data_IF_222579068966
#
_entry.id   IF_222579068966
#
_cell.length_a   1.000
_cell.length_b   1.000
_cell.length_c   1.000
_cell.angle_alpha   90.00
_cell.angle_beta   90.00
_cell.angle_gamma   90.00
#
_symmetry.space_group_name_H-M   'P 1'
#
loop_
_entity.id
_entity.type
_entity.pdbx_description
1 polymer ?
#
# COMPACT_ATOMS: atom_id res chain seq x y z
N UNK A 1 -52.04 18.93 7.93
CA UNK A 1 -51.10 17.27 8.35
C UNK A 1 -50.07 17.09 7.32
N UNK A 2 -50.74 16.52 5.92
CA UNK A 2 -49.86 16.51 5.05
C UNK A 2 -48.74 17.33 4.70
N UNK A 3 -48.40 18.04 5.28
CA UNK A 3 -46.90 19.40 4.91
C UNK A 3 -45.79 18.87 5.97
N UNK A 4 -46.45 18.29 7.39
CA UNK A 4 -44.89 17.83 8.12
C UNK A 4 -44.77 16.54 7.51
N UNK A 5 -45.30 15.82 7.22
CA UNK A 5 -44.66 14.33 6.83
C UNK A 5 -43.54 14.65 5.43
N UNK A 6 -43.81 15.82 4.49
CA UNK A 6 -42.78 15.89 3.26
C UNK A 6 -41.62 16.46 4.08
N UNK A 7 -41.44 17.44 4.91
CA UNK A 7 -40.19 17.78 4.91
C UNK A 7 -39.22 17.18 6.03
N UNK A 8 -40.02 15.49 6.72
CA UNK A 8 -39.51 14.80 7.42
C UNK A 8 -38.63 13.88 6.36
N UNK A 9 -39.39 13.71 5.18
CA UNK A 9 -39.08 12.87 3.91
C UNK A 9 -38.29 13.33 3.75
N UNK A 10 -38.23 15.07 3.31
CA UNK A 10 -36.78 15.25 2.49
C UNK A 10 -35.46 15.44 3.30
N UNK A 11 -35.43 16.09 4.67
CA UNK A 11 -34.55 15.80 5.70
C UNK A 11 -33.72 14.49 5.58
N UNK A 12 -34.23 12.90 5.87
CA UNK A 12 -34.50 11.85 5.57
C UNK A 12 -33.33 11.48 4.28
N UNK A 13 -34.06 11.92 3.01
CA UNK A 13 -33.15 11.65 1.80
C UNK A 13 -32.05 12.51 1.80
N UNK A 14 -32.28 13.82 2.35
CA UNK A 14 -30.66 14.28 2.28
C UNK A 14 -29.60 13.96 3.46
N UNK A 15 -30.38 13.06 4.29
CA UNK A 15 -29.04 12.96 5.43
C UNK A 15 -28.72 11.30 4.81
N UNK A 16 -29.88 10.53 3.98
CA UNK A 16 -28.58 9.56 3.36
C UNK A 16 -27.99 9.82 2.24
N UNK A 17 -28.32 10.78 1.54
CA UNK A 17 -27.49 10.85 0.31
C UNK A 17 -25.64 11.76 1.25
N UNK A 18 -26.12 12.26 1.89
CA UNK A 18 -24.69 13.00 2.69
C UNK A 18 -24.00 11.93 3.04
N UNK A 19 -24.46 10.55 3.46
CA UNK A 19 -23.72 9.63 4.09
C UNK A 19 -22.88 8.81 2.81
N UNK A 20 -23.91 8.73 2.27
CA UNK A 20 -22.94 8.05 0.37
C UNK A 20 -21.79 8.98 -0.06
N UNK A 21 -21.46 10.33 0.39
CA UNK A 21 -20.84 11.03 0.44
C UNK A 21 -19.13 10.68 0.89
N UNK A 22 -19.24 9.96 2.15
CA UNK A 22 -18.17 10.17 2.97
C UNK A 22 -17.64 8.65 2.55
N UNK A 23 -18.21 7.50 2.10
CA UNK A 23 -17.34 6.63 1.65
C UNK A 23 -16.60 6.28 0.47
N UNK A 24 -15.95 7.88 0.16
CA UNK A 24 -15.43 7.07 -0.82
C UNK A 24 -13.88 7.45 -1.11
N UNK A 25 -13.27 8.41 -0.25
CA UNK A 25 -12.20 8.55 0.29
C UNK A 25 -11.27 7.49 0.73
N UNK A 26 -11.53 6.43 1.20
CA UNK A 26 -10.45 5.17 2.05
C UNK A 26 -9.88 4.29 1.06
N UNK A 27 -10.29 4.05 0.27
CA UNK A 27 -10.01 3.06 -1.03
C UNK A 27 -9.42 3.52 -1.95
N UNK A 28 -9.41 5.02 -2.21
CA UNK A 28 -8.22 5.46 -3.24
C UNK A 28 -6.70 5.72 -2.83
N UNK A 29 -6.68 6.17 -1.21
CA UNK A 29 -5.68 6.50 -0.88
C UNK A 29 -4.96 5.45 -0.33
N UNK A 30 -5.52 3.63 -0.32
CA UNK A 30 -4.61 2.71 -0.09
C UNK A 30 -4.52 2.19 -1.46
N UNK A 31 -4.93 2.48 -2.69
CA UNK A 31 -4.78 1.83 -3.63
C UNK A 31 -3.68 2.67 -4.10
N UNK A 32 -3.09 4.03 -3.76
CA UNK A 32 -2.15 4.86 -4.41
C UNK A 32 -0.47 4.25 -3.39
N UNK A 33 -1.07 4.18 -2.26
CA UNK A 33 0.17 3.92 -1.27
C UNK A 33 0.27 2.22 -1.49
N UNK A 34 -0.72 1.20 -2.13
CA UNK A 34 -0.08 -0.21 -2.42
C UNK A 34 0.99 0.43 -3.86
N UNK A 35 0.50 0.66 -4.81
CA UNK A 35 1.02 1.24 -5.77
C UNK A 35 2.74 1.60 -5.83
N UNK A 36 3.04 2.69 -4.98
CA UNK A 36 4.14 3.44 -3.89
C UNK A 36 5.04 2.22 -3.38
N UNK A 37 4.22 0.86 -2.63
CA UNK A 37 4.73 0.23 -1.72
C UNK A 37 5.71 -0.77 -2.95
N UNK A 38 4.58 -1.22 -3.93
CA UNK A 38 4.95 -2.24 -5.11
C UNK A 38 6.39 -1.80 -6.10
N UNK A 39 6.19 -0.39 -5.94
CA UNK A 39 7.16 0.18 -6.97
C UNK A 39 8.99 -0.13 -6.07
N UNK A 40 8.60 0.41 -4.83
CA UNK A 40 9.80 0.63 -3.96
C UNK A 40 9.84 -1.07 -3.26
N UNK A 41 9.42 -2.01 -3.64
CA UNK A 41 9.52 -3.20 -3.20
C UNK A 41 10.34 -4.03 -4.18
N UNK A 42 10.36 -3.19 -5.24
CA UNK A 42 10.89 -4.46 -6.81
C UNK A 42 12.29 -3.03 -6.81
N UNK A 43 12.42 -2.34 -7.02
CA UNK A 43 13.50 -1.35 -6.87
C UNK A 43 14.55 -1.56 -5.75
N UNK A 44 14.17 -2.05 -4.75
CA UNK A 44 14.92 -2.84 -3.32
C UNK A 44 15.28 -4.11 -4.06
N UNK A 45 15.23 -4.78 -5.01
CA UNK A 45 15.10 -6.13 -5.18
C UNK A 45 14.60 -7.18 -4.77
N UNK A 46 13.10 -6.88 -3.93
CA UNK A 46 12.30 -8.43 -4.01
C UNK A 46 11.51 -8.80 -5.37
N UNK A 47 11.49 -10.34 -5.69
CA UNK A 47 10.96 -10.66 -6.40
C UNK A 47 9.63 -11.07 -6.28
N UNK A 48 8.50 -10.65 -7.16
CA UNK A 48 6.92 -10.67 -7.03
C UNK A 48 6.71 -11.98 -7.31
N UNK A 49 5.89 -12.35 -6.67
CA UNK A 49 5.28 -14.04 -6.61
C UNK A 49 3.84 -14.02 -6.72
N UNK A 50 3.12 -13.96 -8.20
CA UNK A 50 1.27 -13.91 -8.38
C UNK A 50 1.41 -15.13 -7.79
N UNK A 51 0.88 -15.94 -7.45
CA UNK A 51 -0.37 -16.58 -6.44
C UNK A 51 -1.38 -17.23 -7.35
N UNK A 52 -1.31 -17.82 -8.49
CA UNK A 52 -2.32 -18.20 -9.61
C UNK A 52 -2.11 -19.94 -9.22
N UNK A 53 -3.57 -20.47 -8.94
CA UNK A 53 -3.71 -21.61 -9.17
C UNK A 53 -3.32 -22.19 -7.63
N UNK A 54 -3.83 -21.38 -6.29
CA UNK A 54 -4.00 -22.05 -5.08
C UNK A 54 -4.32 -23.00 -4.71
N UNK A 55 -3.96 -23.65 -4.29
CA UNK A 55 -4.19 -25.59 -3.66
C UNK A 55 -4.14 -25.16 -2.01
N UNK A 56 -5.38 -25.91 -1.36
CA UNK A 56 -6.29 -25.32 -0.36
C UNK A 56 -4.94 -25.30 1.07
N UNK A 57 -3.86 -25.57 0.49
CA UNK A 57 -2.51 -25.32 1.66
C UNK A 57 -1.91 -24.60 1.21
N UNK A 58 -1.98 -23.90 -0.14
CA UNK A 58 -1.19 -22.64 0.02
C UNK A 58 -2.36 -21.41 0.36
N UNK A 59 -3.70 -21.41 -0.31
CA UNK A 59 -4.66 -20.26 0.43
C UNK A 59 -4.55 -20.14 1.91
N UNK A 60 -4.06 -21.38 2.48
CA UNK A 60 -4.51 -21.26 3.97
C UNK A 60 -2.80 -20.83 4.45
N UNK A 61 -1.82 -21.22 4.13
CA UNK A 61 -0.45 -20.78 4.33
C UNK A 61 -0.77 -18.91 4.19
N UNK A 62 -1.55 -18.64 2.33
CA UNK A 62 -1.48 -16.91 2.21
C UNK A 62 -2.46 -16.72 3.28
N UNK A 63 -3.32 -16.97 4.02
CA UNK A 63 -4.39 -16.35 4.97
C UNK A 63 -3.82 -15.84 6.04
N UNK A 64 -2.47 -16.89 6.45
CA UNK A 64 -1.80 -17.00 7.57
C UNK A 64 -0.64 -15.25 7.61
N UNK A 65 -0.38 -15.39 6.42
CA UNK A 65 0.61 -13.84 6.17
C UNK A 65 -0.25 -12.68 6.51
N UNK A 66 -0.29 -11.91 7.29
CA UNK A 66 -0.50 -10.68 7.21
C UNK A 66 -0.69 -9.44 6.57
N UNK A 67 -1.41 -8.83 5.89
CA UNK A 67 -1.19 -8.08 5.14
C UNK A 67 -0.58 -6.67 5.40
N UNK A 68 -0.36 -5.62 4.27
CA UNK A 68 0.59 -4.40 4.57
C UNK A 68 2.03 -4.63 5.72
N UNK A 69 2.36 -5.71 5.40
CA UNK A 69 3.39 -5.58 6.19
C UNK A 69 4.28 -6.94 6.57
N UNK A 70 5.46 -6.45 6.95
CA UNK A 70 6.80 -7.93 6.68
C UNK A 70 6.76 -8.96 7.44
N UNK A 71 6.87 -10.67 6.50
CA UNK A 71 7.14 -11.52 7.91
C UNK A 71 8.13 -12.11 7.59
N UNK A 72 9.03 -12.57 8.65
CA UNK A 72 10.07 -12.72 8.27
C UNK A 72 10.36 -14.37 8.36
N UNK A 73 10.97 -14.65 7.94
CA UNK A 73 10.99 -16.36 7.57
C UNK A 73 12.58 -16.54 7.60
N UNK A 74 13.21 -17.70 8.10
CA UNK A 74 14.34 -18.05 8.92
C UNK A 74 14.88 -19.64 7.88
N UNK A 75 15.55 -19.68 6.58
CA UNK A 75 15.64 -21.15 5.99
C UNK A 75 17.35 -20.89 5.57
N UNK A 76 18.10 -22.17 5.81
CA UNK A 76 18.94 -22.23 5.38
C UNK A 76 20.33 -21.39 5.41
N UNK A 77 19.99 -20.62 7.27
CA UNK A 77 21.09 -19.81 7.71
C UNK A 77 20.57 -18.85 7.10
N UNK A 78 20.05 -18.42 6.56
CA UNK A 78 19.84 -17.10 5.60
C UNK A 78 18.10 -16.81 6.57
N UNK A 79 18.00 -15.55 6.59
CA UNK A 79 17.10 -14.63 6.90
C UNK A 79 16.42 -14.03 5.65
N UNK A 80 14.62 -14.10 5.43
CA UNK A 80 13.89 -13.36 4.47
C UNK A 80 12.90 -13.20 4.91
N UNK A 81 12.56 -12.06 4.15
CA UNK A 81 11.29 -11.47 4.18
C UNK A 81 10.35 -11.30 3.10
N UNK A 82 8.87 -11.25 4.07
CA UNK A 82 8.04 -11.61 2.49
C UNK A 82 6.70 -10.49 3.36
N UNK A 83 6.74 -9.81 2.15
CA UNK A 83 5.17 -8.75 2.12
C UNK A 83 4.24 -9.10 1.60
N UNK A 84 3.29 -9.20 2.34
CA UNK A 84 1.60 -9.39 0.93
C UNK A 84 1.07 -8.08 0.88
N UNK A 85 0.82 -7.76 -0.45
CA UNK A 85 0.13 -6.46 -0.75
C UNK A 85 -1.23 -6.58 0.39
N UNK A 86 -1.46 -5.21 0.26
CA UNK A 86 -3.27 -4.71 1.08
C UNK A 86 -4.26 -4.74 0.17
N UNK A 87 -4.04 -4.68 -1.51
CA UNK A 87 -4.78 -4.59 -2.39
C UNK A 87 -4.83 -5.74 -3.44
N UNK A 88 -3.61 -6.86 -3.36
CA UNK A 88 -3.92 -7.66 -4.16
C UNK A 88 -3.28 -8.69 -3.31
N UNK A 89 -3.33 -10.21 -3.81
CA UNK A 89 -2.94 -11.13 -3.47
C UNK A 89 -1.19 -11.67 -3.69
N UNK A 90 -0.98 -10.93 -4.29
CA UNK A 90 1.10 -10.64 -4.53
C UNK A 90 1.57 -10.73 -3.16
N UNK A 91 2.92 -11.38 -3.37
CA UNK A 91 3.32 -11.68 -2.31
C UNK A 91 4.90 -11.65 -2.71
N UNK A 92 6.00 -10.43 -2.29
CA UNK A 92 7.35 -9.56 -2.44
C UNK A 92 8.23 -10.94 -1.54
N UNK A 93 8.81 -11.10 -2.28
CA UNK A 93 10.16 -12.12 -0.97
C UNK A 93 11.49 -11.62 -1.36
N UNK A 94 12.39 -11.25 -0.47
CA UNK A 94 13.58 -10.63 -0.28
C UNK A 94 14.51 -10.91 0.58
N UNK A 95 15.74 -11.03 0.49
CA UNK A 95 16.82 -10.92 1.75
C UNK A 95 17.08 -10.20 2.39
N UNK A 96 17.70 -9.95 3.02
CA UNK A 96 18.43 -9.19 4.04
C UNK A 96 18.87 -7.65 3.58
N UNK A 97 19.43 -8.22 2.59
CA UNK A 97 20.16 -6.80 1.44
C UNK A 97 18.83 -5.60 0.90
N UNK A 98 17.87 -7.05 0.16
CA UNK A 98 16.38 -6.29 -0.38
C UNK A 98 16.14 -5.59 0.40
N UNK A 99 15.86 -6.14 1.79
CA UNK A 99 14.92 -4.95 3.37
C UNK A 99 15.51 -4.17 3.48
N UNK A 100 17.18 -4.33 3.91
CA UNK A 100 17.81 -2.73 3.92
C UNK A 100 17.63 -1.90 2.84
N UNK A 101 17.86 -1.71 1.72
CA UNK A 101 17.54 -0.89 0.53
C UNK A 101 15.96 -0.80 0.41
N UNK A 102 15.52 -1.13 0.68
CA UNK A 102 13.82 -0.77 1.01
C UNK A 102 13.86 0.14 2.34
N UNK A 103 14.01 -0.25 3.12
CA UNK A 103 14.46 0.77 4.66
C UNK A 103 14.75 1.91 3.95
N UNK A 104 15.79 2.31 3.31
CA UNK A 104 16.30 3.45 2.66
C UNK A 104 15.41 4.16 1.79
N UNK A 105 15.19 3.69 0.93
CA UNK A 105 14.09 3.94 -0.26
C UNK A 105 12.89 4.57 0.60
N UNK A 106 12.13 4.20 1.61
CA UNK A 106 11.22 4.34 2.65
C UNK A 106 11.54 5.71 3.08
N UNK A 107 12.77 5.83 3.59
CA UNK A 107 13.10 7.20 4.31
C UNK A 107 13.09 8.24 3.45
N UNK A 108 14.02 7.95 1.96
CA UNK A 108 14.09 8.56 1.14
C UNK A 108 12.67 9.66 0.78
N UNK A 109 11.89 8.57 0.41
CA UNK A 109 10.27 9.10 0.37
C UNK A 109 10.03 9.94 1.38
N UNK A 110 9.90 9.75 2.29
CA UNK A 110 9.61 10.43 3.77
C UNK A 110 10.05 11.86 3.79
N UNK A 111 11.21 11.94 3.33
CA UNK A 111 12.11 13.00 3.00
C UNK A 111 11.51 14.07 1.59
N UNK A 112 11.21 13.88 0.66
CA UNK A 112 10.47 13.88 -0.88
C UNK A 112 9.25 14.28 -0.46
N UNK A 113 8.13 13.66 0.50
CA UNK A 113 6.83 13.45 1.11
C UNK A 113 6.97 14.94 1.82
N UNK A 114 7.51 15.29 2.37
CA UNK A 114 8.17 16.59 3.44
C UNK A 114 8.30 17.78 2.18
N UNK A 115 8.64 17.74 1.47
CA UNK A 115 9.35 18.95 0.78
C UNK A 115 8.09 19.28 -0.05
N UNK A 116 7.45 18.52 -0.40
CA UNK A 116 5.98 19.05 -1.32
C UNK A 116 4.88 18.13 -0.97
N UNK A 117 4.05 19.02 -0.24
CA UNK A 117 2.45 18.33 0.01
C UNK A 117 1.64 18.50 -0.93
N UNK A 118 1.42 19.39 -2.13
CA UNK A 118 0.46 19.66 -3.27
C UNK A 118 0.69 19.09 -4.78
N UNK A 119 1.59 18.35 -4.99
CA UNK A 119 1.56 17.19 -6.28
C UNK A 119 2.42 16.33 -6.05
N UNK A 120 2.27 15.48 -6.87
CA UNK A 120 2.89 14.40 -7.31
C UNK A 120 3.78 14.69 -7.74
N UNK A 121 4.30 15.39 -8.76
CA UNK A 121 5.68 15.58 -9.82
C UNK A 121 6.49 16.02 -8.75
N UNK A 122 6.21 16.93 -8.19
CA UNK A 122 7.75 17.25 -7.72
C UNK A 122 8.34 16.00 -6.76
N UNK A 123 7.27 15.27 -6.18
CA UNK A 123 7.93 13.91 -5.51
C UNK A 123 8.57 13.35 -5.75
N UNK A 124 8.40 12.37 -7.35
CA UNK A 124 8.93 11.84 -8.37
C UNK A 124 10.19 12.80 -8.11
N UNK A 125 9.96 13.52 -8.64
CA UNK A 125 11.30 14.31 -9.27
C UNK A 125 12.78 14.31 -7.94
N UNK A 126 12.25 14.46 -6.74
CA UNK A 126 12.93 14.52 -5.89
C UNK A 126 13.32 13.34 -5.25
N UNK A 127 12.14 12.15 -5.66
CA UNK A 127 12.86 10.52 -4.92
C UNK A 127 13.84 9.97 -6.21
N UNK A 128 13.54 10.41 -7.54
CA UNK A 128 14.34 9.99 -8.65
C UNK A 128 15.76 10.48 -8.45
N UNK A 129 16.14 11.98 -7.59
CA UNK A 129 17.34 12.47 -7.15
C UNK A 129 18.14 11.62 -6.15
N UNK A 130 17.88 11.15 -5.02
CA UNK A 130 18.15 10.42 -3.96
C UNK A 130 18.46 9.16 -4.40
N UNK A 131 17.98 8.66 -6.15
CA UNK A 131 18.39 7.28 -6.48
C UNK A 131 19.59 7.16 -7.47
N UNK A 132 19.72 8.90 -7.73
CA UNK A 132 21.32 8.72 -8.61
C UNK A 132 22.87 7.98 -7.77
N UNK A 133 23.59 7.06 -7.96
CA UNK A 133 24.50 6.70 -7.56
C UNK A 133 25.37 8.17 -7.16
N UNK A 134 25.72 8.05 -5.89
CA UNK A 134 27.13 9.13 -5.49
C UNK A 134 26.30 10.39 -4.42
N UNK A 135 25.45 10.13 -4.43
CA UNK A 135 25.01 11.25 -3.24
C UNK A 135 24.47 10.49 -1.88
N UNK A 136 24.63 9.70 -1.52
CA UNK A 136 24.62 8.74 -0.12
C UNK A 136 26.26 9.14 0.42
#
# INVERSE_FOLDING_TARGET
MMFLNRERFIAAILSVLFAFLLCGCASVENTQNSVVTEYLLRQAGFAKLEVTNLTPKRQALMDAIPKGQFTTYNGDGKKYYVYKDASSQALYFGDEAAYQKFSSLVSDKRVCQSMDATSSEPFWSCFQEFQKPGQR
#
